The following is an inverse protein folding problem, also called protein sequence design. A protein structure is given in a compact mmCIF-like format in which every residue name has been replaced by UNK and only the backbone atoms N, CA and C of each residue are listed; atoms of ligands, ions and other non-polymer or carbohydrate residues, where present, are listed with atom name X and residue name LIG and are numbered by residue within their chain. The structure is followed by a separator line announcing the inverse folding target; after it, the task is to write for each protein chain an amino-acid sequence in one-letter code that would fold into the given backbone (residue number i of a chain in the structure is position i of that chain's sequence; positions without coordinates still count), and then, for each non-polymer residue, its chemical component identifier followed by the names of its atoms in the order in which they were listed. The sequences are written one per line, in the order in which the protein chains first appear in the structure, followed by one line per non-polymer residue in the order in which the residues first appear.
data_IF_103209498204
#
_entry.id   IF_103209498204
#
_cell.length_a   1.000
_cell.length_b   1.000
_cell.length_c   1.000
_cell.angle_alpha   90.00
_cell.angle_beta   90.00
_cell.angle_gamma   90.00
#
_symmetry.space_group_name_H-M   'P 1'
#
loop_
_entity.id
_entity.type
_entity.pdbx_description
1 polymer ?
#
# COMPACT_ATOMS: atom_id res chain seq x y z
N UNK A 1 15.46 24.97 -7.74
CA UNK A 1 16.17 25.48 -6.19
C UNK A 1 15.46 24.94 -5.23
N UNK A 2 15.20 23.52 -4.95
CA UNK A 2 16.32 22.16 -4.74
C UNK A 2 15.87 21.17 -5.03
N UNK A 3 16.05 20.79 -6.00
CA UNK A 3 16.24 18.84 -6.34
C UNK A 3 17.64 18.45 -5.75
N UNK A 4 17.93 18.70 -4.45
CA UNK A 4 18.74 17.97 -3.78
C UNK A 4 18.35 16.77 -2.97
N UNK A 5 19.43 15.85 -3.21
CA UNK A 5 19.27 14.46 -2.94
C UNK A 5 18.33 14.33 -2.00
N UNK A 6 16.74 14.42 -1.98
CA UNK A 6 15.96 14.53 -1.18
C UNK A 6 16.38 13.52 0.50
N UNK A 7 16.01 13.91 1.52
CA UNK A 7 15.24 13.44 2.77
C UNK A 7 14.62 12.45 2.51
N UNK A 8 14.74 11.26 2.61
CA UNK A 8 13.94 10.06 2.34
C UNK A 8 12.20 10.25 3.34
N UNK A 9 11.24 10.71 2.67
CA UNK A 9 9.81 11.34 3.40
C UNK A 9 9.68 9.94 4.19
N UNK A 10 9.89 8.60 3.76
CA UNK A 10 9.46 7.97 4.62
C UNK A 10 9.09 7.58 6.15
N UNK A 11 9.88 8.10 6.61
CA UNK A 11 9.57 8.61 8.12
C UNK A 11 9.09 9.06 8.78
N UNK A 12 8.12 10.02 7.51
CA UNK A 12 7.16 11.29 7.84
C UNK A 12 5.95 10.70 8.28
N UNK A 13 5.38 11.40 9.29
CA UNK A 13 4.25 11.11 9.75
C UNK A 13 2.91 11.21 8.37
N UNK A 14 3.22 11.59 7.76
CA UNK A 14 2.47 12.43 6.41
C UNK A 14 2.38 10.95 5.58
N UNK A 15 3.25 10.34 5.98
CA UNK A 15 3.29 8.73 4.92
C UNK A 15 2.66 7.80 5.49
N UNK A 16 1.45 7.92 6.58
CA UNK A 16 0.75 6.61 7.37
C UNK A 16 -0.39 7.38 7.82
N UNK A 17 -1.16 6.66 8.58
CA UNK A 17 -2.01 6.74 9.55
C UNK A 17 -2.24 5.88 10.39
N UNK A 18 -3.05 5.75 11.09
CA UNK A 18 -3.73 4.71 11.71
C UNK A 18 -4.69 3.89 11.57
N UNK A 19 -4.90 2.58 11.41
CA UNK A 19 -5.70 1.39 11.10
C UNK A 19 -6.10 0.53 11.99
N UNK A 20 -7.40 0.01 11.78
CA UNK A 20 -7.68 -1.20 12.94
C UNK A 20 -7.02 -2.27 12.16
N UNK A 21 -5.90 -3.17 13.08
CA UNK A 21 -5.61 -4.29 12.45
C UNK A 21 -5.58 -5.41 10.95
N UNK A 22 -7.60 -5.22 11.18
CA UNK A 22 -8.22 -5.88 9.91
C UNK A 22 -7.98 -5.33 8.53
N UNK A 23 -8.31 -3.32 8.91
CA UNK A 23 -8.46 -2.90 7.76
C UNK A 23 -6.66 -2.82 7.44
N UNK A 24 -5.77 -2.25 8.07
CA UNK A 24 -4.36 -2.52 7.47
C UNK A 24 -4.17 -4.09 7.18
N UNK A 25 -4.22 -5.09 7.36
CA UNK A 25 -3.95 -6.33 6.19
C UNK A 25 -4.77 -5.84 4.80
N UNK A 26 -6.22 -5.37 4.81
CA UNK A 26 -6.62 -4.93 3.78
C UNK A 26 -5.87 -3.70 2.84
N UNK A 27 -5.61 -2.63 3.43
CA UNK A 27 -4.89 -2.03 2.44
C UNK A 27 -3.61 -2.17 2.57
N UNK A 28 -2.70 -2.88 3.10
CA UNK A 28 -1.26 -3.46 2.60
C UNK A 28 -1.81 -4.44 1.49
N UNK A 29 -2.61 -5.14 1.65
CA UNK A 29 -3.07 -6.57 0.52
C UNK A 29 -3.67 -5.17 -1.03
N UNK A 30 -3.69 -3.92 -0.75
CA UNK A 30 -4.46 -3.02 -1.78
C UNK A 30 -5.55 -3.14 -1.99
N UNK A 31 -6.11 -4.04 -1.16
CA UNK A 31 -7.89 -4.11 -0.89
C UNK A 31 -8.89 -3.64 -0.87
N UNK A 32 -8.31 -2.20 0.10
CA UNK A 32 -9.06 -1.08 0.35
C UNK A 32 -8.41 -0.24 0.18
N UNK A 33 -8.57 0.72 -0.24
CA UNK A 33 -7.59 2.49 -0.72
C UNK A 33 -8.68 3.91 -0.53
N UNK A 34 -8.05 5.02 -0.15
CA UNK A 34 -8.67 5.98 -0.46
C UNK A 34 -8.25 6.81 -1.58
N UNK A 35 -9.43 7.58 -2.09
CA UNK A 35 -9.10 8.41 -3.42
C UNK A 35 -9.21 10.07 -2.97
N UNK A 36 -7.91 10.81 -2.92
CA UNK A 36 -8.03 11.73 -2.40
C UNK A 36 -8.68 12.82 -3.71
N UNK A 37 -8.78 12.42 -4.94
CA UNK A 37 -9.01 13.28 -6.02
C UNK A 37 -11.11 13.12 -5.86
N UNK A 38 -11.52 12.58 -5.17
CA UNK A 38 -13.27 12.06 -5.22
C UNK A 38 -13.45 12.00 -3.58
N UNK A 39 -13.08 12.74 -3.04
CA UNK A 39 -13.20 13.48 -1.89
C UNK A 39 -13.11 12.93 -0.74
N UNK A 40 -12.13 11.84 -0.64
CA UNK A 40 -11.49 11.16 0.09
C UNK A 40 -12.16 9.94 0.55
N UNK A 41 -12.56 9.91 -0.44
CA UNK A 41 -13.80 8.26 -0.84
C UNK A 41 -13.04 6.98 -0.38
N UNK A 42 -13.48 6.21 0.82
CA UNK A 42 -12.61 4.61 0.54
C UNK A 42 -13.21 3.81 -0.34
N UNK A 43 -12.41 3.05 -1.13
CA UNK A 43 -13.01 2.23 -2.07
C UNK A 43 -12.21 0.95 -1.75
N UNK A 44 -13.54 -0.11 -1.52
CA UNK A 44 -13.11 -1.44 -1.55
C UNK A 44 -12.85 -2.08 -2.74
N UNK A 45 -12.38 -2.85 -3.12
CA UNK A 45 -12.04 -3.92 -4.31
C UNK A 45 -12.00 -5.15 -3.97
N UNK A 46 -12.63 -5.60 -2.56
CA UNK A 46 -13.16 -7.23 -2.54
C UNK A 46 -14.91 -6.98 -2.15
N UNK A 47 -15.16 -7.89 -1.29
CA UNK A 47 -15.94 -8.06 -0.70
C UNK A 47 -15.97 -7.08 0.85
N UNK A 48 -17.25 -6.18 0.96
CA UNK A 48 -17.31 -5.35 1.77
C UNK A 48 -17.83 -5.18 3.26
N UNK A 49 -17.14 -6.49 3.69
CA UNK A 49 -17.84 -7.16 4.92
C UNK A 49 -17.53 -6.53 5.99
N UNK A 50 -16.69 -5.03 6.06
CA UNK A 50 -16.89 -4.22 6.72
C UNK A 50 -17.49 -2.89 6.58
N UNK A 51 -18.20 -2.72 5.49
CA UNK A 51 -19.45 -1.77 5.05
C UNK A 51 -18.38 -0.79 4.87
N UNK A 52 -17.24 -0.64 4.80
CA UNK A 52 -15.96 0.73 4.39
C UNK A 52 -16.54 1.49 3.25
N UNK A 53 -17.01 0.60 2.05
CA UNK A 53 -17.12 1.61 0.78
C UNK A 53 -17.87 2.62 0.67
N UNK A 54 -17.79 3.77 -0.09
CA UNK A 54 -18.22 5.00 -0.01
C UNK A 54 -18.23 5.87 1.07
N UNK A 55 -17.36 5.37 2.29
CA UNK A 55 -17.69 6.55 3.58
C UNK A 55 -16.10 7.31 3.13
N UNK A 56 -16.07 8.37 3.89
CA UNK A 56 -15.03 9.49 3.75
C UNK A 56 -13.84 8.65 4.81
N UNK A 57 -13.03 9.22 4.38
CA UNK A 57 -11.77 9.14 5.54
C UNK A 57 -11.94 10.27 6.71
N UNK A 58 -11.54 10.06 7.89
CA UNK A 58 -11.63 10.63 8.50
C UNK A 58 -10.82 12.20 8.80
N UNK A 59 -11.88 13.20 9.24
CA UNK A 59 -11.23 14.50 8.70
C UNK A 59 -10.01 14.61 9.69
N UNK A 60 -9.60 14.13 10.73
CA UNK A 60 -8.57 14.09 11.17
C UNK A 60 -7.15 13.54 10.40
N UNK A 61 -7.75 12.77 9.54
CA UNK A 61 -6.68 12.41 8.48
C UNK A 61 -5.84 13.30 7.42
N UNK A 62 -7.04 14.24 7.41
CA UNK A 62 -7.03 15.00 6.23
C UNK A 62 -7.40 16.52 6.63
N UNK A 63 -7.24 17.34 7.33
CA UNK A 63 -6.89 18.07 7.85
C UNK A 63 -5.87 18.96 7.63
N UNK A 64 -5.96 20.06 6.40
CA UNK A 64 -4.19 20.60 5.94
C UNK A 64 -3.85 21.33 6.97
N UNK A 65 -4.38 21.53 7.91
CA UNK A 65 -3.84 22.97 8.78
C UNK A 65 -3.19 22.04 10.21
N UNK A 66 -3.31 20.38 10.40
CA UNK A 66 -2.68 19.67 10.73
C UNK A 66 -1.06 19.20 10.36
N UNK A 67 -0.34 19.42 10.65
CA UNK A 67 1.09 18.85 10.05
C UNK A 67 1.03 16.93 9.92
N UNK A 68 0.20 16.67 10.90
CA UNK A 68 0.74 14.99 11.13
C UNK A 68 -0.53 14.43 9.76
N UNK A 69 -1.34 15.38 8.93
CA UNK A 69 -2.59 14.82 8.08
C UNK A 69 -1.83 14.22 6.85
N UNK A 70 -2.37 13.42 6.63
CA UNK A 70 -2.04 11.87 5.62
C UNK A 70 -1.57 13.12 4.24
N UNK A 71 -0.26 12.42 3.33
CA UNK A 71 0.15 13.05 2.22
C UNK A 71 -1.41 12.48 1.33
N UNK A 72 -2.06 13.51 0.07
CA UNK A 72 -2.93 13.55 -0.65
C UNK A 72 -1.84 12.78 -1.75
N UNK A 73 -0.63 13.15 -2.16
CA UNK A 73 0.25 12.29 -2.39
C UNK A 73 0.73 10.64 -2.32
N UNK A 74 0.85 10.36 -1.05
CA UNK A 74 0.46 9.23 -0.83
C UNK A 74 -0.40 8.12 -0.91
N UNK A 75 -1.92 8.96 -0.37
CA UNK A 75 -3.09 8.33 -0.68
C UNK A 75 -3.11 8.26 -2.33
N UNK A 76 -3.04 9.39 -3.27
CA UNK A 76 -3.09 8.80 -4.92
C UNK A 76 -2.39 7.58 -5.06
N UNK A 77 -0.96 7.37 -4.61
CA UNK A 77 -0.34 6.44 -5.24
C UNK A 77 -0.53 5.51 -5.13
N UNK A 78 -0.89 4.96 -3.56
CA UNK A 78 -1.51 4.05 -2.96
C UNK A 78 -2.64 3.36 -3.73
N UNK A 79 -3.80 4.21 -4.22
CA UNK A 79 -5.00 4.19 -4.63
C UNK A 79 -4.78 3.63 -6.11
N UNK A 80 -3.65 4.56 -6.71
CA UNK A 80 -2.97 3.94 -7.79
C UNK A 80 -2.80 2.71 -8.07
N UNK A 81 -2.21 2.46 -7.16
CA UNK A 81 -1.43 1.01 -6.64
C UNK A 81 -2.83 -0.19 -6.57
N UNK A 82 -3.30 0.11 -5.85
CA UNK A 82 -4.60 -0.36 -5.44
C UNK A 82 -5.59 -1.04 -6.71
N UNK A 83 -5.66 0.31 -7.76
CA UNK A 83 -6.36 -0.18 -9.15
C UNK A 83 -6.05 -0.75 -9.91
N UNK A 84 -4.50 -0.78 -9.85
CA UNK A 84 -3.40 -1.45 -10.94
C UNK A 84 -3.30 -3.29 -10.25
N UNK A 85 -3.92 -2.83 -8.97
CA UNK A 85 -3.55 -4.80 -8.53
C UNK A 85 -4.97 -5.21 -8.83
N UNK A 86 -6.00 -4.46 -8.35
CA UNK A 86 -7.08 -5.31 -8.75
C UNK A 86 -7.54 -5.70 -10.13
N UNK A 87 -7.64 -3.98 -10.75
CA UNK A 87 -8.35 -4.05 -12.21
C UNK A 87 -7.01 -5.14 -13.18
N UNK A 88 -6.11 -5.44 -13.14
CA UNK A 88 -5.14 -6.68 -13.61
C UNK A 88 -5.93 -7.21 -12.88
N UNK A 89 -6.09 -8.09 -11.50
CA UNK A 89 -6.62 -9.39 -10.86
C UNK A 89 -7.43 -9.78 -11.52
N UNK A 90 -8.29 -9.49 -12.66
CA UNK A 90 -9.13 -10.20 -13.13
C UNK A 90 -8.85 -11.65 -13.76
N UNK A 91 -7.76 -12.15 -13.14
CA UNK A 91 -6.89 -13.17 -13.73
C UNK A 91 -5.41 -13.67 -12.93
N UNK A 92 -4.95 -12.51 -12.19
CA UNK A 92 -3.52 -12.52 -11.33
C UNK A 92 -3.77 -12.83 -9.59
N UNK A 93 -2.60 -13.97 -9.16
CA UNK A 93 -2.63 -14.77 -8.17
C UNK A 93 -2.26 -13.08 -6.94
N UNK A 94 -2.93 -13.41 -6.01
CA UNK A 94 -2.45 -12.96 -4.36
C UNK A 94 -1.03 -13.25 -4.22
N UNK A 95 -0.31 -12.46 -3.53
CA UNK A 95 1.08 -12.44 -3.23
C UNK A 95 1.23 -11.89 -1.70
N UNK A 96 1.52 -13.05 -0.53
CA UNK A 96 1.89 -13.18 0.35
C UNK A 96 3.47 -12.38 0.85
N UNK A 97 3.40 -11.02 1.79
CA UNK A 97 4.49 -10.86 1.89
C UNK A 97 4.81 -10.59 3.50
N UNK A 98 3.82 -11.43 4.31
CA UNK A 98 4.24 -11.54 5.98
C UNK A 98 4.90 -12.49 6.23
N UNK A 99 6.38 -13.03 5.76
CA UNK A 99 7.47 -14.18 6.33
C UNK A 99 7.21 -13.85 7.63
N UNK A 100 6.87 -15.37 8.75
CA UNK A 100 7.33 -15.46 10.13
C UNK A 100 9.01 -15.04 10.31
N UNK A 101 9.21 -14.84 11.24
CA UNK A 101 10.70 -14.34 11.88
C UNK A 101 11.62 -16.09 11.88
N UNK A 102 12.36 -16.50 11.02
CA UNK A 102 12.84 -17.94 11.09
C UNK A 102 12.56 -18.72 9.53
N UNK A 103 11.29 -17.98 8.81
CA UNK A 103 11.06 -18.69 7.49
C UNK A 103 12.08 -18.38 6.49
N UNK A 104 11.91 -19.15 5.55
CA UNK A 104 12.84 -19.29 4.30
C UNK A 104 12.23 -18.43 3.36
N UNK A 105 12.30 -17.07 3.29
CA UNK A 105 11.48 -16.33 2.58
C UNK A 105 11.49 -16.41 1.27
N UNK A 106 12.92 -17.24 0.69
CA UNK A 106 13.27 -17.01 -0.77
C UNK A 106 13.03 -18.04 -1.21
N UNK A 107 12.72 -19.51 -0.50
CA UNK A 107 12.18 -20.40 -0.78
C UNK A 107 10.36 -20.70 -1.16
N UNK A 108 9.56 -19.74 0.03
CA UNK A 108 8.34 -19.30 -0.10
C UNK A 108 8.06 -18.41 -1.49
N UNK A 109 8.55 -17.85 -1.70
CA UNK A 109 8.39 -17.11 -2.79
C UNK A 109 8.65 -17.24 -3.90
N UNK A 110 9.93 -18.43 -4.27
CA UNK A 110 9.69 -19.64 -5.28
C UNK A 110 8.56 -20.26 -5.16
N UNK A 111 8.05 -20.86 -4.40
CA UNK A 111 7.27 -21.80 -4.53
C UNK A 111 5.53 -21.46 -4.65
N UNK A 112 5.44 -20.30 -4.44
CA UNK A 112 4.07 -18.81 -4.97
C UNK A 112 4.29 -19.02 -6.55
N UNK A 113 3.03 -18.46 -6.54
CA UNK A 113 2.21 -18.19 -8.12
C UNK A 113 3.77 -17.26 -8.48
N UNK A 114 4.16 -17.50 -10.29
CA UNK A 114 5.39 -16.62 -10.60
C UNK A 114 6.01 -16.47 -9.96
N UNK A 115 6.66 -17.08 -9.39
CA UNK A 115 7.91 -17.20 -8.38
C UNK A 115 9.19 -17.09 -8.63
N UNK A 116 9.11 -17.12 -10.02
CA UNK A 116 10.49 -16.90 -10.19
C UNK A 116 10.16 -15.25 -11.06
N UNK A 117 9.75 -14.82 -11.17
CA UNK A 117 9.18 -13.17 -11.50
C UNK A 117 8.96 -12.44 -10.37
N UNK A 118 8.68 -12.93 -9.44
CA UNK A 118 8.40 -12.60 -8.15
C UNK A 118 9.79 -12.83 -7.26
N UNK A 119 10.63 -14.15 -7.67
CA UNK A 119 12.02 -13.52 -6.95
C UNK A 119 13.40 -12.81 -7.44
N UNK A 120 12.84 -12.12 -9.09
CA UNK A 120 13.47 -11.24 -9.50
C UNK A 120 13.18 -9.93 -9.42
N UNK A 121 11.91 -10.13 -9.34
CA UNK A 121 11.27 -8.46 -8.64
C UNK A 121 11.60 -8.12 -7.11
N UNK A 122 11.39 -9.15 -6.24
CA UNK A 122 11.89 -8.93 -4.63
C UNK A 122 13.39 -8.68 -4.83
N UNK A 123 14.37 -9.33 -5.17
CA UNK A 123 15.91 -9.13 -5.56
C UNK A 123 15.97 -7.66 -6.04
N UNK A 124 15.11 -7.23 -7.13
CA UNK A 124 15.57 -6.13 -7.57
C UNK A 124 15.26 -4.96 -6.49
N UNK A 125 14.09 -4.78 -6.12
CA UNK A 125 13.64 -4.21 -5.20
C UNK A 125 14.76 -3.94 -4.20
N UNK A 126 15.25 -5.36 -3.24
CA UNK A 126 16.19 -4.82 -2.23
C UNK A 126 17.57 -4.80 -2.36
N UNK A 127 18.14 -5.36 -3.73
CA UNK A 127 19.46 -4.89 -3.98
C UNK A 127 19.35 -2.99 -4.81
N UNK A 128 18.58 -2.40 -5.19
CA UNK A 128 18.56 -1.03 -5.30
C UNK A 128 18.47 -0.47 -4.13
N UNK A 129 18.38 -1.08 -3.00
CA UNK A 129 18.44 -0.20 -1.45
C UNK A 129 19.88 -0.34 -0.91
N UNK A 130 20.73 -1.06 -1.89
CA UNK A 130 22.28 -1.17 -1.45
C UNK A 130 23.14 -0.19 -2.42
N UNK A 131 22.76 0.82 -3.31
CA UNK A 131 23.17 1.64 -3.71
C UNK A 131 23.17 3.16 -3.56
#
# INVERSE_FOLDING_TARGET
MDDAAGSSKINSAQNGFLLQPTVQQLFDQYLVSVNPDDGYKIVVFTFDVLGLDGRILDPVCRNPTDPHHVSDQALRWHYRQSVLANVRRRGEPIFEHDFPPGTDMLSEILAGPYGQERFELEMGVRLREVV
#
